data_IF_124144313896
#
_entry.id   IF_124144313896
#
_cell.length_a   1.000
_cell.length_b   1.000
_cell.length_c   1.000
_cell.angle_alpha   90.00
_cell.angle_beta   90.00
_cell.angle_gamma   90.00
#
_symmetry.space_group_name_H-M   'P 1'
#
loop_
_entity.id
_entity.type
_entity.pdbx_description
1 polymer ?
#
# COMPACT_ATOMS: atom_id res chain seq x y z
N UNK A 1 -46.36 69.56 -37.55
CA UNK A 1 -46.81 69.54 -36.30
C UNK A 1 -47.36 68.16 -35.72
N UNK A 2 -46.51 67.60 -34.97
CA UNK A 2 -44.96 67.53 -34.37
C UNK A 2 -44.63 65.97 -34.13
N UNK A 3 -43.27 65.48 -34.79
CA UNK A 3 -42.09 64.79 -34.20
C UNK A 3 -42.13 63.99 -33.12
N UNK A 4 -42.21 63.11 -32.73
CA UNK A 4 -41.01 62.03 -32.35
C UNK A 4 -40.11 60.65 -32.51
N UNK A 5 -38.85 61.06 -32.07
CA UNK A 5 -38.06 59.84 -32.70
C UNK A 5 -37.77 58.58 -31.80
N UNK A 6 -36.80 57.90 -31.99
CA UNK A 6 -36.87 56.12 -31.66
C UNK A 6 -36.79 55.98 -30.18
N UNK A 7 -36.48 54.70 -30.07
CA UNK A 7 -36.35 53.72 -28.38
C UNK A 7 -37.12 53.49 -27.48
N UNK A 8 -36.62 52.65 -27.08
CA UNK A 8 -37.82 51.66 -25.82
C UNK A 8 -38.35 50.44 -26.51
N UNK A 9 -37.81 49.42 -27.04
CA UNK A 9 -38.03 47.92 -26.80
C UNK A 9 -36.87 47.70 -26.38
N UNK A 10 -36.71 47.32 -25.10
CA UNK A 10 -35.04 46.44 -24.77
C UNK A 10 -34.53 45.42 -25.49
N UNK A 11 -33.78 45.47 -26.23
CA UNK A 11 -32.45 44.66 -26.71
C UNK A 11 -32.03 43.73 -25.69
N UNK A 12 -33.28 43.14 -25.49
CA UNK A 12 -32.77 41.42 -24.93
C UNK A 12 -32.86 40.77 -26.05
N UNK A 13 -32.05 40.61 -27.05
CA UNK A 13 -31.23 39.47 -27.55
C UNK A 13 -30.93 38.21 -26.50
N UNK A 14 -31.70 37.91 -25.28
CA UNK A 14 -30.97 36.72 -25.16
C UNK A 14 -31.19 35.77 -26.30
N UNK A 15 -30.78 35.66 -27.10
CA UNK A 15 -30.36 34.46 -27.81
C UNK A 15 -30.63 33.27 -26.64
N UNK A 16 -31.43 32.20 -26.72
CA UNK A 16 -31.60 31.61 -26.53
C UNK A 16 -31.15 30.39 -27.61
N UNK A 17 -29.23 30.35 -27.40
CA UNK A 17 -28.69 29.20 -27.73
C UNK A 17 -29.00 28.26 -27.61
N UNK A 18 -29.75 27.58 -28.90
CA UNK A 18 -30.33 26.20 -28.41
C UNK A 18 -29.54 25.00 -28.11
N UNK A 19 -29.52 24.35 -27.63
CA UNK A 19 -28.87 23.32 -26.69
C UNK A 19 -27.84 22.51 -28.48
N UNK A 20 -28.01 22.81 -29.34
CA UNK A 20 -27.56 22.20 -30.36
C UNK A 20 -25.97 22.98 -29.98
N UNK A 21 -26.01 24.66 -29.71
CA UNK A 21 -24.02 25.33 -29.65
C UNK A 21 -23.72 25.28 -28.69
N UNK A 22 -24.13 24.16 -27.57
CA UNK A 22 -23.39 24.00 -26.30
C UNK A 22 -22.44 22.69 -26.69
N UNK A 23 -21.27 22.54 -25.66
CA UNK A 23 -20.40 21.47 -25.94
C UNK A 23 -20.89 20.74 -24.09
N UNK A 24 -20.62 19.53 -23.91
CA UNK A 24 -21.07 19.06 -22.96
C UNK A 24 -18.94 18.36 -22.75
N UNK A 25 -19.11 17.90 -21.50
CA UNK A 25 -17.52 17.49 -21.03
C UNK A 25 -17.54 16.87 -19.60
N UNK A 26 -17.94 15.33 -19.45
CA UNK A 26 -17.86 14.94 -18.21
C UNK A 26 -16.64 15.03 -17.53
N UNK A 27 -16.33 15.33 -16.33
CA UNK A 27 -15.36 15.64 -15.54
C UNK A 27 -15.58 14.52 -14.39
N UNK A 28 -16.32 13.76 -13.98
CA UNK A 28 -16.38 12.77 -13.08
C UNK A 28 -15.04 12.47 -12.17
N UNK A 29 -14.11 12.33 -13.39
CA UNK A 29 -12.29 11.71 -12.39
C UNK A 29 -11.87 13.06 -12.05
N UNK A 30 -12.90 14.09 -12.16
CA UNK A 30 -11.90 15.14 -11.47
C UNK A 30 -12.40 15.31 -9.95
N UNK A 31 -11.38 15.58 -8.97
CA UNK A 31 -12.03 15.55 -7.61
C UNK A 31 -12.65 17.18 -7.24
N UNK A 32 -13.15 17.04 -6.50
CA UNK A 32 -13.98 18.21 -5.83
C UNK A 32 -13.27 19.69 -5.69
N UNK A 33 -12.09 19.71 -5.41
CA UNK A 33 -11.45 20.78 -5.15
C UNK A 33 -10.62 21.33 -6.88
N UNK A 34 -10.47 20.35 -7.43
CA UNK A 34 -9.90 20.82 -8.82
C UNK A 34 -11.09 21.17 -9.90
N UNK A 35 -12.57 20.78 -9.63
CA UNK A 35 -13.62 21.25 -10.40
C UNK A 35 -13.65 22.75 -9.82
N UNK A 36 -13.36 22.84 -8.70
CA UNK A 36 -13.89 24.30 -7.82
C UNK A 36 -12.88 25.05 -8.67
N UNK A 37 -11.37 24.94 -8.72
CA UNK A 37 -10.70 25.47 -9.71
C UNK A 37 -10.69 25.84 -10.86
N UNK A 38 -11.20 25.18 -11.62
CA UNK A 38 -11.60 25.42 -13.34
C UNK A 38 -12.53 26.25 -12.85
N UNK A 39 -14.02 26.00 -12.41
CA UNK A 39 -14.81 27.07 -12.43
C UNK A 39 -14.41 28.31 -11.98
N UNK A 40 -13.67 28.34 -11.19
CA UNK A 40 -12.97 30.17 -10.99
C UNK A 40 -12.13 30.39 -12.48
N UNK A 41 -11.50 29.27 -12.93
CA UNK A 41 -10.51 29.68 -13.98
C UNK A 41 -11.45 30.04 -15.39
N UNK A 42 -12.75 29.56 -15.34
CA UNK A 42 -13.64 29.76 -16.60
C UNK A 42 -14.43 30.47 -16.40
N UNK A 43 -14.78 31.64 -14.97
CA UNK A 43 -15.25 32.51 -14.67
C UNK A 43 -14.38 33.36 -14.94
N UNK A 44 -12.96 33.59 -14.63
CA UNK A 44 -12.26 34.45 -14.55
C UNK A 44 -11.97 34.76 -16.42
N UNK A 45 -11.65 33.80 -16.90
CA UNK A 45 -11.98 33.70 -18.77
C UNK A 45 -13.25 34.22 -19.14
N UNK A 46 -13.94 34.50 -18.69
CA UNK A 46 -15.39 35.54 -18.72
C UNK A 46 -16.23 33.99 -19.47
N UNK A 47 -15.95 32.74 -19.57
CA UNK A 47 -16.45 31.48 -20.01
C UNK A 47 -17.92 31.83 -19.40
N UNK A 48 -19.14 31.36 -20.54
CA UNK A 48 -20.49 31.13 -19.84
C UNK A 48 -21.18 29.82 -20.14
N UNK A 49 -20.62 29.37 -18.68
CA UNK A 49 -20.38 27.52 -18.39
C UNK A 49 -21.51 27.83 -17.33
N UNK A 50 -21.43 26.40 -17.33
CA UNK A 50 -22.37 25.62 -16.15
C UNK A 50 -22.74 24.69 -15.58
N UNK A 51 -22.15 23.86 -14.05
CA UNK A 51 -22.22 22.97 -13.97
C UNK A 51 -23.81 22.05 -13.70
N UNK A 52 -23.53 20.35 -13.95
CA UNK A 52 -24.61 19.48 -13.97
C UNK A 52 -24.22 18.47 -13.02
N UNK A 53 -23.80 18.77 -11.97
CA UNK A 53 -23.10 17.36 -11.29
C UNK A 53 -21.10 17.31 -11.38
N UNK A 54 -21.05 16.66 -12.04
CA UNK A 54 -19.69 16.40 -12.53
C UNK A 54 -19.54 16.37 -14.39
N UNK A 55 -20.69 17.03 -15.00
CA UNK A 55 -20.18 17.28 -16.29
C UNK A 55 -20.23 18.88 -16.06
N UNK A 56 -19.75 19.53 -17.29
CA UNK A 56 -19.80 21.12 -17.62
C UNK A 56 -20.11 21.13 -19.31
N UNK A 57 -20.93 22.77 -18.79
CA UNK A 57 -21.90 22.67 -20.25
C UNK A 57 -20.66 24.08 -20.52
N UNK A 58 -20.82 24.31 -21.36
CA UNK A 58 -19.96 25.58 -21.77
C UNK A 58 -20.47 25.98 -24.05
N UNK A 59 -20.35 27.02 -24.06
CA UNK A 59 -20.69 27.41 -25.62
C UNK A 59 -19.57 26.51 -26.46
N UNK A 60 -20.10 26.04 -27.60
CA UNK A 60 -19.53 25.45 -28.79
C UNK A 60 -18.06 26.40 -29.41
N UNK A 61 -18.66 27.71 -29.07
CA UNK A 61 -17.37 28.80 -29.51
C UNK A 61 -15.99 28.72 -28.60
N UNK A 62 -16.37 28.25 -27.50
CA UNK A 62 -15.35 28.08 -26.04
C UNK A 62 -14.72 27.09 -25.75
N UNK A 63 -15.53 25.67 -26.70
CA UNK A 63 -14.85 24.72 -26.78
C UNK A 63 -13.02 24.45 -26.78
N UNK A 64 -12.74 24.90 -27.28
CA UNK A 64 -10.86 24.49 -27.08
C UNK A 64 -10.53 25.69 -26.42
N UNK A 65 -10.76 26.33 -25.45
CA UNK A 65 -10.46 27.19 -24.49
C UNK A 65 -11.03 26.36 -23.35
N UNK A 66 -12.16 25.51 -23.23
CA UNK A 66 -12.65 24.93 -22.18
C UNK A 66 -11.71 23.57 -22.28
N UNK A 67 -11.07 23.24 -23.05
CA UNK A 67 -9.88 21.82 -23.05
C UNK A 67 -8.90 22.66 -22.55
N UNK A 68 -8.29 23.45 -23.25
CA UNK A 68 -7.03 24.16 -22.81
C UNK A 68 -7.23 24.30 -21.04
N UNK A 69 -7.90 24.92 -20.44
CA UNK A 69 -8.47 25.23 -19.12
C UNK A 69 -8.62 23.60 -18.28
N UNK A 70 -9.46 22.69 -19.07
CA UNK A 70 -9.38 21.29 -18.21
C UNK A 70 -7.85 20.65 -18.45
N UNK A 71 -7.24 20.97 -19.15
CA UNK A 71 -5.71 20.03 -19.54
C UNK A 71 -5.21 21.19 -18.35
N UNK A 72 -4.94 22.48 -18.34
CA UNK A 72 -4.41 23.10 -17.06
C UNK A 72 -4.78 23.19 -15.49
N UNK A 73 -6.10 22.49 -15.18
CA UNK A 73 -6.40 22.06 -14.23
C UNK A 73 -5.99 20.63 -13.97
N UNK A 74 -6.34 19.67 -15.16
CA UNK A 74 -5.68 18.35 -14.90
C UNK A 74 -3.92 18.53 -14.97
N UNK A 75 -3.24 19.30 -15.33
CA UNK A 75 -2.01 19.84 -15.11
C UNK A 75 -1.66 20.03 -13.10
N UNK A 76 -2.17 20.76 -13.28
CA UNK A 76 -2.07 21.84 -11.87
C UNK A 76 -2.43 20.78 -10.46
N UNK A 77 -3.64 19.30 -10.99
CA UNK A 77 -4.13 19.23 -9.77
C UNK A 77 -3.37 17.46 -10.05
N UNK A 78 -2.89 17.81 -11.26
CA UNK A 78 -1.70 16.29 -10.74
C UNK A 78 -0.40 17.19 -9.75
N UNK A 79 -0.45 16.05 -9.19
CA UNK A 79 1.05 16.06 -8.18
C UNK A 79 2.32 15.78 -8.78
N UNK A 80 2.79 16.60 -9.74
CA UNK A 80 3.56 16.93 -10.83
C UNK A 80 4.23 17.44 -9.79
N UNK A 81 5.77 17.66 -9.87
CA UNK A 81 6.87 18.57 -9.29
C UNK A 81 6.50 19.90 -9.46
N UNK A 82 6.68 20.71 -9.20
CA UNK A 82 6.92 22.32 -9.20
C UNK A 82 8.21 22.49 -9.94
N UNK A 83 7.94 22.67 -11.49
CA UNK A 83 9.46 22.88 -12.04
C UNK A 83 10.49 24.09 -12.15
N UNK A 84 10.09 24.61 -11.33
CA UNK A 84 10.88 25.91 -11.23
C UNK A 84 11.36 26.03 -9.65
N UNK A 85 11.00 24.76 -9.13
CA UNK A 85 11.80 23.99 -7.84
C UNK A 85 13.44 23.48 -8.40
N UNK A 86 14.10 23.35 -8.03
CA UNK A 86 15.27 22.30 -7.95
C UNK A 86 15.36 21.04 -7.97
N UNK A 87 15.59 20.26 -9.07
CA UNK A 87 14.94 19.05 -9.05
C UNK A 87 16.15 17.61 -9.58
N UNK A 88 16.15 16.50 -9.07
CA UNK A 88 16.86 15.36 -9.39
C UNK A 88 16.20 14.62 -10.20
N UNK A 89 17.04 14.15 -11.05
CA UNK A 89 16.58 12.40 -11.61
C UNK A 89 17.51 11.07 -11.21
N UNK A 90 16.86 10.42 -10.96
CA UNK A 90 17.31 8.61 -11.06
C UNK A 90 17.07 8.18 -12.15
N UNK A 91 18.49 7.38 -12.98
CA UNK A 91 18.21 6.83 -13.93
C UNK A 91 17.48 5.01 -13.48
N UNK A 92 16.17 5.18 -13.51
CA UNK A 92 15.88 3.86 -12.78
C UNK A 92 14.68 3.15 -14.03
N UNK A 93 14.16 3.35 -15.37
CA UNK A 93 13.79 3.10 -16.14
C UNK A 93 14.16 1.66 -16.89
N UNK A 94 15.33 1.57 -16.31
CA UNK A 94 15.97 -0.01 -16.78
C UNK A 94 15.21 -0.99 -15.84
N UNK A 95 15.28 -0.64 -14.71
CA UNK A 95 14.34 -1.52 -13.71
C UNK A 95 13.22 -2.40 -13.65
N UNK A 96 13.16 -3.43 -12.64
CA UNK A 96 12.08 -4.30 -13.11
C UNK A 96 10.91 -3.28 -12.60
N UNK A 97 9.55 -3.56 -13.33
CA UNK A 97 8.06 -2.42 -13.07
C UNK A 97 8.16 -2.88 -11.57
N UNK A 98 8.25 -4.43 -10.85
CA UNK A 98 8.15 -4.70 -9.76
C UNK A 98 9.02 -3.99 -9.04
N UNK A 99 10.36 -3.38 -8.83
CA UNK A 99 10.93 -2.58 -7.90
C UNK A 99 10.60 -1.23 -8.26
N UNK A 100 10.64 -0.37 -9.60
CA UNK A 100 9.77 0.49 -9.38
C UNK A 100 8.34 0.81 -8.43
N UNK A 101 7.60 0.17 -8.62
CA UNK A 101 6.36 0.21 -8.10
C UNK A 101 6.50 -0.05 -6.23
N UNK A 102 8.04 -0.78 -6.06
CA UNK A 102 8.23 -0.76 -4.36
C UNK A 102 8.80 0.21 -4.28
N UNK A 103 10.03 1.01 -5.02
CA UNK A 103 10.41 2.44 -4.71
C UNK A 103 9.42 3.44 -4.58
N UNK A 104 7.97 3.66 -5.45
CA UNK A 104 7.21 4.65 -5.20
C UNK A 104 6.33 4.45 -4.07
N UNK A 105 6.16 3.60 -3.71
CA UNK A 105 5.56 2.83 -2.29
C UNK A 105 6.20 3.19 -1.14
N UNK A 106 7.84 3.23 -1.23
CA UNK A 106 8.35 3.69 0.20
C UNK A 106 8.54 5.06 0.12
N UNK A 107 8.61 6.12 -1.50
CA UNK A 107 8.06 7.19 -1.62
C UNK A 107 7.22 7.62 -1.01
N UNK A 108 5.99 7.15 -1.59
CA UNK A 108 4.88 7.47 -0.97
C UNK A 108 4.46 7.19 0.70
N UNK A 109 4.88 6.36 1.12
CA UNK A 109 5.05 6.11 2.72
C UNK A 109 6.09 6.92 3.86
N UNK A 110 6.62 8.18 2.36
CA UNK A 110 8.01 9.11 3.36
C UNK A 110 6.89 10.40 2.72
N UNK A 111 6.04 10.63 2.60
CA UNK A 111 5.23 11.26 2.15
C UNK A 111 6.43 12.36 1.37
N UNK A 112 7.38 11.78 0.19
CA UNK A 112 8.26 12.25 -0.79
C UNK A 112 7.25 12.87 -1.80
N UNK A 113 6.79 13.80 -2.11
CA UNK A 113 6.59 14.55 -3.60
C UNK A 113 7.65 13.50 -5.03
N UNK A 114 6.84 12.81 -5.83
CA UNK A 114 8.23 11.92 -6.90
C UNK A 114 6.87 12.61 -8.62
N UNK A 115 7.82 12.20 -9.46
CA UNK A 115 7.74 12.38 -11.07
C UNK A 115 8.10 11.42 -11.93
N UNK A 116 7.44 10.69 -12.62
CA UNK A 116 8.24 9.96 -13.37
C UNK A 116 8.22 10.67 -15.04
N UNK A 117 9.35 11.03 -15.35
CA UNK A 117 9.42 11.57 -16.88
C UNK A 117 9.34 10.57 -17.92
N UNK A 118 9.40 11.05 -19.30
CA UNK A 118 8.83 10.44 -20.52
C UNK A 118 9.98 9.47 -20.92
N UNK A 119 11.07 9.04 -20.03
CA UNK A 119 12.08 8.15 -20.11
C UNK A 119 12.06 7.38 -19.07
N UNK A 120 10.54 6.95 -17.86
CA UNK A 120 10.59 6.71 -17.12
C UNK A 120 11.79 6.55 -16.15
N UNK A 121 12.43 7.65 -15.76
CA UNK A 121 13.24 8.24 -14.74
C UNK A 121 12.51 8.75 -13.62
N UNK A 122 12.88 8.40 -12.52
CA UNK A 122 12.26 9.31 -11.16
C UNK A 122 12.55 10.43 -10.78
N UNK A 123 11.54 11.53 -10.62
CA UNK A 123 12.28 13.01 -10.35
C UNK A 123 11.87 12.89 -9.03
N UNK A 124 12.40 13.82 -8.40
CA UNK A 124 12.49 14.48 -6.58
C UNK A 124 12.95 15.88 -6.88
N UNK A 125 12.36 16.60 -5.37
CA UNK A 125 13.01 17.76 -5.37
C UNK A 125 14.34 17.27 -4.84
N UNK A 126 15.10 18.09 -4.93
CA UNK A 126 16.58 18.54 -4.39
C UNK A 126 16.73 18.11 -2.94
N UNK A 127 16.09 18.70 -2.59
CA UNK A 127 15.82 19.24 -0.65
C UNK A 127 15.15 17.59 -0.40
N UNK A 128 14.96 16.39 -1.12
CA UNK A 128 14.36 15.65 -0.83
C UNK A 128 15.49 14.28 -1.37
N UNK A 129 16.28 14.94 -2.20
CA UNK A 129 17.33 13.88 -1.87
C UNK A 129 17.91 13.13 -1.11
N UNK A 130 18.79 13.54 0.15
CA UNK A 130 18.73 13.18 1.00
C UNK A 130 18.04 11.87 1.76
N UNK A 131 17.02 12.15 1.55
CA UNK A 131 15.92 11.07 2.30
C UNK A 131 15.19 10.05 0.91
N UNK A 132 15.58 10.32 0.21
CA UNK A 132 15.69 9.62 -1.38
C UNK A 132 16.76 8.79 -1.33
N UNK A 133 18.31 9.10 -0.90
CA UNK A 133 19.36 7.94 -1.04
C UNK A 133 18.96 7.11 0.15
N UNK A 134 18.24 7.83 1.57
CA UNK A 134 18.21 6.34 2.36
C UNK A 134 17.09 5.48 1.99
N UNK A 135 16.23 5.97 0.77
CA UNK A 135 15.38 5.06 0.47
C UNK A 135 15.94 3.61 -0.64
N UNK A 136 17.07 4.18 -1.39
CA UNK A 136 17.65 3.74 -2.11
C UNK A 136 18.86 2.84 -0.88
N UNK A 137 19.43 2.94 -0.34
CA UNK A 137 20.31 2.17 0.60
C UNK A 137 19.87 1.13 1.09
N UNK A 138 18.16 1.87 1.20
CA UNK A 138 17.23 0.55 1.78
C UNK A 138 16.61 -0.47 1.04
N UNK A 139 17.08 -0.16 0.03
CA UNK A 139 16.22 -1.31 -1.16
C UNK A 139 17.31 -2.44 -1.19
N UNK A 140 16.44 -3.28 -1.18
CA UNK A 140 17.26 -4.70 -2.16
C UNK A 140 18.21 -4.71 -2.92
N UNK A 141 19.72 -4.84 -3.06
CA UNK A 141 20.47 -4.49 -4.43
C UNK A 141 19.61 -5.81 -5.57
N UNK A 142 19.50 -5.23 -6.71
CA UNK A 142 18.99 -6.27 -7.65
C UNK A 142 20.06 -7.01 -8.29
N UNK A 143 21.19 -7.02 -7.66
CA UNK A 143 22.14 -7.74 -8.13
C UNK A 143 22.61 -8.64 -6.75
N UNK A 144 21.91 -9.17 -5.62
CA UNK A 144 21.87 -9.30 -4.60
C UNK A 144 22.14 -10.91 -5.29
N UNK A 145 23.32 -11.92 -5.17
CA UNK A 145 23.22 -13.46 -5.74
C UNK A 145 22.36 -13.91 -4.63
N UNK A 146 22.08 -13.15 -3.29
CA UNK A 146 20.86 -13.65 -2.09
C UNK A 146 19.77 -13.60 -2.36
N UNK A 147 19.83 -12.45 -3.81
CA UNK A 147 17.97 -12.38 -4.04
C UNK A 147 17.78 -12.96 -4.87
N UNK A 148 18.05 -14.00 -5.76
CA UNK A 148 17.89 -14.85 -6.94
C UNK A 148 17.55 -16.07 -6.01
N UNK A 149 18.51 -16.24 -5.02
CA UNK A 149 18.09 -17.62 -4.15
C UNK A 149 17.01 -17.40 -2.92
N UNK A 150 16.30 -16.02 -2.78
CA UNK A 150 15.51 -15.89 -2.10
C UNK A 150 14.17 -16.35 -2.02
N UNK A 151 13.48 -17.31 -1.62
CA UNK A 151 12.98 -18.37 -1.41
C UNK A 151 11.44 -17.40 -1.63
N UNK A 152 10.80 -17.43 -3.10
CA UNK A 152 9.71 -17.12 -3.59
C UNK A 152 8.30 -17.16 -2.20
N UNK A 153 8.08 -15.95 -2.24
CA UNK A 153 6.79 -16.13 -0.75
C UNK A 153 5.74 -17.04 -0.95
N UNK A 154 4.80 -16.75 -1.97
CA UNK A 154 3.88 -17.41 -2.43
C UNK A 154 4.22 -19.07 -2.08
N UNK A 155 5.86 -19.35 -2.65
CA UNK A 155 5.94 -21.16 -2.38
C UNK A 155 6.25 -21.11 -0.84
N UNK A 156 6.63 -20.37 0.33
CA UNK A 156 6.86 -20.27 1.68
C UNK A 156 5.70 -20.50 2.20
N UNK A 157 5.03 -19.42 1.42
CA UNK A 157 3.09 -19.20 2.37
C UNK A 157 2.61 -20.71 2.21
N UNK A 158 2.47 -21.15 0.70
CA UNK A 158 2.09 -22.81 0.31
C UNK A 158 2.37 -24.05 1.00
N UNK A 159 3.87 -23.72 1.22
CA UNK A 159 4.62 -24.72 2.39
C UNK A 159 3.86 -24.83 3.81
N UNK A 160 3.80 -23.80 4.32
CA UNK A 160 3.46 -23.18 5.51
C UNK A 160 1.97 -23.92 5.75
N UNK A 161 1.34 -23.24 4.97
CA UNK A 161 -0.30 -23.88 4.61
C UNK A 161 -0.83 -25.26 4.53
N UNK A 162 -0.10 -25.40 3.64
CA UNK A 162 0.10 -27.41 3.45
C UNK A 162 0.32 -27.86 4.84
N UNK A 163 1.78 -27.90 5.76
CA UNK A 163 1.51 -28.42 6.92
C UNK A 163 0.86 -28.17 8.00
N UNK A 164 1.05 -26.64 8.34
CA UNK A 164 -0.54 -26.19 9.19
C UNK A 164 -2.04 -26.61 9.00
N UNK A 165 -2.14 -27.23 7.89
CA UNK A 165 -3.24 -28.02 7.42
C UNK A 165 -3.03 -29.10 7.93
N UNK A 166 -2.05 -30.20 7.57
CA UNK A 166 -1.69 -31.30 7.82
C UNK A 166 -1.51 -31.54 9.56
N UNK A 167 -0.93 -30.48 10.51
CA UNK A 167 -1.01 -30.53 11.60
C UNK A 167 -2.44 -30.42 12.09
N UNK A 168 -3.08 -29.93 11.96
CA UNK A 168 -4.83 -29.41 12.30
C UNK A 168 -5.25 -30.55 12.25
N UNK A 169 -5.03 -31.86 11.60
CA UNK A 169 -5.16 -32.93 11.07
C UNK A 169 -4.63 -34.37 12.03
N UNK A 170 -3.16 -34.30 12.17
CA UNK A 170 -2.37 -34.83 12.93
C UNK A 170 -0.82 -34.06 13.54
N UNK A 171 -1.47 -33.65 14.94
CA UNK A 171 -0.33 -32.80 15.21
C UNK A 171 1.04 -33.26 15.65
N UNK A 172 1.14 -34.68 15.36
CA UNK A 172 2.24 -35.14 15.53
C UNK A 172 2.76 -35.84 14.32
N UNK A 173 2.27 -35.10 13.12
CA UNK A 173 3.29 -35.76 11.71
C UNK A 173 4.93 -35.23 11.47
N UNK A 174 5.59 -36.16 11.89
CA UNK A 174 6.64 -35.48 11.74
C UNK A 174 7.14 -34.71 10.77
N UNK A 175 6.65 -35.10 9.83
CA UNK A 175 7.35 -34.54 8.35
C UNK A 175 6.35 -33.36 7.97
N UNK A 176 5.07 -33.02 8.70
CA UNK A 176 4.94 -31.78 8.38
C UNK A 176 5.23 -30.94 9.83
N UNK A 177 5.80 -31.01 10.53
CA UNK A 177 6.50 -30.36 11.90
C UNK A 177 7.26 -29.82 10.89
N UNK A 178 8.59 -30.66 10.53
CA UNK A 178 9.32 -30.60 9.66
C UNK A 178 9.09 -29.30 8.71
N UNK A 179 8.85 -29.57 8.13
CA UNK A 179 8.34 -28.55 6.89
C UNK A 179 7.19 -26.91 7.67
N UNK A 180 6.81 -27.39 8.57
CA UNK A 180 6.32 -25.60 9.52
C UNK A 180 7.88 -25.13 9.78
N UNK A 181 8.29 -26.02 10.36
CA UNK A 181 9.48 -25.18 10.97
C UNK A 181 10.42 -24.70 9.95
N UNK A 182 10.55 -25.66 9.01
CA UNK A 182 11.70 -24.53 7.54
C UNK A 182 11.19 -23.71 7.06
N UNK A 183 9.85 -24.01 6.60
CA UNK A 183 9.22 -22.28 6.26
C UNK A 183 9.26 -21.22 7.13
N UNK A 184 8.55 -21.53 8.84
CA UNK A 184 8.88 -20.45 9.36
C UNK A 184 10.29 -19.75 9.80
N UNK A 185 11.34 -20.58 9.41
CA UNK A 185 12.74 -20.03 9.47
C UNK A 185 12.94 -19.17 8.28
N UNK A 186 12.63 -19.76 7.29
CA UNK A 186 12.23 -19.21 6.17
C UNK A 186 12.01 -17.77 6.25
N UNK A 187 10.29 -17.26 6.97
CA UNK A 187 9.48 -15.91 6.95
C UNK A 187 10.72 -15.55 8.06
N UNK A 188 11.23 -16.03 8.86
CA UNK A 188 11.93 -15.28 10.02
C UNK A 188 12.99 -14.19 9.11
N UNK A 189 13.96 -14.67 7.91
CA UNK A 189 14.67 -13.65 7.46
C UNK A 189 14.41 -13.10 6.50
N UNK A 190 13.19 -13.27 5.93
CA UNK A 190 12.47 -12.26 5.08
C UNK A 190 12.07 -10.99 5.48
N UNK A 191 12.55 -10.17 4.89
CA UNK A 191 11.89 -8.34 4.80
C UNK A 191 10.19 -8.50 4.52
N UNK A 192 9.61 -7.95 5.31
CA UNK A 192 7.82 -7.76 4.56
C UNK A 192 7.66 -7.90 3.30
N UNK A 193 7.21 -8.89 2.66
CA UNK A 193 6.65 -8.93 1.31
C UNK A 193 6.06 -7.65 0.90
N UNK A 194 5.98 -7.53 -1.13
CA UNK A 194 5.69 -6.45 -1.47
C UNK A 194 4.33 -6.67 -1.79
N UNK A 195 3.33 -6.10 -1.14
CA UNK A 195 1.95 -6.12 -0.94
C UNK A 195 1.42 -6.26 -0.17
N UNK A 196 2.09 -6.86 1.29
CA UNK A 196 1.65 -7.09 2.68
C UNK A 196 1.66 -5.63 3.60
N UNK A 197 1.00 -5.55 4.45
CA UNK A 197 1.00 -4.82 5.66
C UNK A 197 1.79 -4.68 6.55
N UNK A 198 2.60 -4.37 7.13
CA UNK A 198 3.84 -4.64 8.00
C UNK A 198 3.00 -5.60 8.98
N UNK A 199 2.14 -4.78 9.97
CA UNK A 199 1.30 -5.25 10.69
C UNK A 199 0.77 -6.72 10.30
N UNK A 200 0.38 -7.19 9.69
CA UNK A 200 0.03 -8.29 9.09
C UNK A 200 0.81 -9.57 8.57
N UNK A 201 1.97 -9.50 8.37
CA UNK A 201 2.98 -10.18 8.07
C UNK A 201 3.25 -10.80 9.11
N UNK A 202 3.90 -9.18 9.92
CA UNK A 202 4.46 -9.46 12.02
C UNK A 202 3.63 -10.36 12.59
N UNK A 203 2.58 -10.32 12.36
CA UNK A 203 1.31 -11.97 12.48
C UNK A 203 1.28 -12.87 12.53
N UNK A 204 1.55 -12.81 11.29
CA UNK A 204 1.80 -14.62 10.16
C UNK A 204 2.43 -14.79 10.69
N UNK A 205 4.05 -14.27 10.98
CA UNK A 205 5.43 -14.62 11.67
C UNK A 205 5.69 -15.16 12.80
N UNK A 206 4.99 -14.39 13.58
CA UNK A 206 5.09 -14.38 14.99
C UNK A 206 3.63 -15.59 15.53
N UNK A 207 2.56 -16.00 14.73
CA UNK A 207 1.48 -17.55 14.91
C UNK A 207 2.61 -18.84 14.70
N UNK A 208 3.20 -18.71 13.30
CA UNK A 208 4.22 -19.49 12.99
C UNK A 208 5.19 -19.65 14.29
N UNK A 209 5.76 -18.89 14.48
CA UNK A 209 7.08 -19.00 15.88
C UNK A 209 6.43 -19.60 16.70
N UNK A 210 5.23 -18.97 17.16
CA UNK A 210 4.81 -19.91 18.06
C UNK A 210 4.18 -20.94 18.79
N UNK A 211 3.84 -21.28 16.79
CA UNK A 211 3.35 -22.91 16.70
C UNK A 211 4.69 -23.82 16.84
N UNK A 212 5.54 -23.29 15.76
CA UNK A 212 7.11 -23.85 16.14
C UNK A 212 7.41 -24.54 17.42
N UNK A 213 7.29 -23.02 18.60
CA UNK A 213 8.23 -23.22 19.82
C UNK A 213 7.22 -24.20 20.17
N UNK A 214 6.06 -24.41 20.38
CA UNK A 214 5.06 -25.66 20.55
C UNK A 214 5.42 -26.85 20.20
N UNK A 215 5.65 -27.27 18.97
CA UNK A 215 6.25 -28.74 18.41
C UNK A 215 7.70 -28.79 18.81
N UNK A 216 8.12 -28.13 18.94
CA UNK A 216 10.06 -28.09 19.36
C UNK A 216 10.04 -28.63 21.06
N UNK A 217 8.49 -28.00 21.90
CA UNK A 217 8.71 -27.89 23.20
C UNK A 217 8.65 -29.75 23.47
N UNK A 218 9.59 -30.30 24.35
CA UNK A 218 9.66 -31.93 24.28
C UNK A 218 8.38 -31.98 25.14
N UNK A 219 7.39 -33.29 24.67
CA UNK A 219 6.47 -33.70 26.07
C UNK A 219 7.59 -34.70 27.03
N UNK A 220 8.81 -34.86 27.15
CA UNK A 220 9.41 -35.81 28.34
C UNK A 220 9.66 -34.82 29.92
N UNK A 221 8.57 -34.80 30.19
CA UNK A 221 8.79 -35.32 31.85
C UNK A 221 7.68 -34.59 32.77
N UNK A 222 6.59 -35.38 32.99
CA UNK A 222 5.78 -35.12 34.48
C UNK A 222 6.57 -34.14 35.43
N UNK A 223 6.74 -33.29 35.69
CA UNK A 223 6.90 -32.90 37.08
C UNK A 223 7.35 -33.75 38.01
N UNK A 224 8.43 -34.70 38.46
CA UNK A 224 8.94 -35.26 39.30
C UNK A 224 8.20 -34.70 40.40
N UNK A 225 6.88 -35.55 40.95
CA UNK A 225 6.59 -36.04 42.55
C UNK A 225 7.89 -35.97 43.38
N UNK A 226 8.63 -35.25 43.67
CA UNK A 226 9.61 -35.09 44.49
C UNK A 226 8.84 -34.87 45.77
N UNK A 227 8.23 -35.76 46.31
CA UNK A 227 7.83 -35.59 47.57
C UNK A 227 8.68 -34.60 48.29
N UNK A 228 8.38 -33.79 48.92
CA UNK A 228 9.39 -32.96 50.33
C UNK A 228 10.07 -33.70 51.15
N UNK A 229 10.69 -34.37 51.03
CA UNK A 229 11.62 -35.21 52.12
C UNK A 229 12.54 -33.79 52.78
N UNK A 230 12.10 -33.37 53.87
CA UNK A 230 12.58 -32.33 54.42
C UNK A 230 13.65 -32.50 55.50
N UNK A 231 15.31 -31.84 55.10
CA UNK A 231 16.05 -31.81 55.56
C UNK A 231 16.81 -30.33 55.37
N UNK A 232 16.34 -28.92 56.21
CA UNK A 232 17.26 -27.64 55.28
C UNK A 232 18.32 -27.13 55.31
N UNK A 233 18.80 -26.56 53.99
CA UNK A 233 19.90 -25.43 54.15
C UNK A 233 19.51 -24.86 53.19
N UNK A 234 19.95 -23.50 53.73
CA UNK A 234 19.25 -22.19 52.92
C UNK A 234 19.96 -22.14 51.72
N UNK A 235 19.36 -21.97 50.61
CA UNK A 235 19.54 -21.53 49.18
C UNK A 235 18.83 -20.38 48.60
N UNK A 236 19.07 -19.37 48.32
CA UNK A 236 18.54 -18.20 47.50
C UNK A 236 17.88 -18.72 46.76
N UNK A 237 16.43 -18.69 46.63
CA UNK A 237 15.75 -18.75 44.93
C UNK A 237 15.80 -17.37 43.86
N UNK A 238 16.58 -16.64 43.88
CA UNK A 238 16.65 -15.53 42.44
C UNK A 238 17.09 -16.61 41.56
N UNK A 239 16.15 -17.43 40.96
CA UNK A 239 15.68 -18.29 39.94
C UNK A 239 14.95 -17.50 39.15
N UNK A 240 15.44 -17.13 37.84
CA UNK A 240 14.93 -16.36 37.08
C UNK A 240 13.19 -16.82 36.76
N UNK A 241 12.42 -16.29 37.16
CA UNK A 241 11.03 -16.23 36.35
C UNK A 241 11.46 -16.59 34.65
N UNK A 242 11.84 -18.28 34.69
CA UNK A 242 12.15 -19.04 32.99
C UNK A 242 10.24 -19.15 32.36
N UNK A 243 9.57 -18.34 32.31
CA UNK A 243 8.60 -18.10 31.30
C UNK A 243 7.62 -19.41 30.98
N UNK A 244 7.16 -20.23 32.03
CA UNK A 244 6.79 -21.13 31.52
C UNK A 244 5.62 -21.38 30.02
N UNK A 245 6.33 -21.53 29.58
CA UNK A 245 5.86 -22.04 27.88
C UNK A 245 4.61 -22.81 28.76
N UNK A 246 3.51 -22.26 28.05
CA UNK A 246 2.13 -22.89 28.05
C UNK A 246 2.18 -24.36 27.31
N UNK A 247 2.34 -25.24 27.89
CA UNK A 247 1.82 -26.47 27.46
C UNK A 247 1.00 -26.97 26.98
N UNK A 248 1.41 -26.84 25.58
CA UNK A 248 0.35 -27.24 24.70
C UNK A 248 -0.27 -28.80 24.62
N UNK A 249 -1.39 -29.21 24.97
CA UNK A 249 -2.00 -30.05 23.99
C UNK A 249 -2.59 -30.51 22.22
N UNK A 250 -2.34 -31.66 22.16
CA UNK A 250 -2.31 -31.78 20.67
C UNK A 250 -3.67 -31.53 20.31
N UNK A 251 -4.78 -30.74 21.13
CA UNK A 251 -5.90 -30.20 20.47
C UNK A 251 -5.67 -28.74 20.34
N UNK A 252 -4.50 -28.10 21.51
CA UNK A 252 -3.86 -26.62 20.99
C UNK A 252 -3.58 -26.11 20.15
N UNK A 253 -2.30 -27.53 19.84
CA UNK A 253 -1.51 -27.25 18.69
C UNK A 253 -2.51 -27.86 17.15
N UNK A 254 -3.46 -28.70 17.59
CA UNK A 254 -4.48 -28.79 15.90
C UNK A 254 -4.95 -27.19 16.07
N UNK A 255 -6.20 -26.65 16.88
CA UNK A 255 -6.66 -25.31 16.77
C UNK A 255 -6.01 -24.13 16.43
N UNK A 256 -4.65 -24.68 16.88
CA UNK A 256 -3.72 -22.88 15.98
C UNK A 256 -3.23 -22.97 14.34
N UNK A 257 -2.54 -24.60 14.99
CA UNK A 257 -2.66 -25.13 12.98
C UNK A 257 -3.49 -24.66 12.15
N UNK A 258 -5.12 -24.74 12.80
CA UNK A 258 -5.69 -24.71 11.57
C UNK A 258 -6.19 -23.44 11.60
N UNK A 259 -5.97 -22.54 12.29
CA UNK A 259 -6.22 -20.92 12.26
C UNK A 259 -4.89 -20.09 11.76
N UNK A 260 -3.54 -20.80 11.93
CA UNK A 260 -2.76 -20.25 10.48
C UNK A 260 -2.98 -20.72 9.50
N UNK A 261 -3.35 -21.61 9.42
CA UNK A 261 -3.76 -22.59 7.76
C UNK A 261 -5.06 -21.56 7.43
N UNK A 262 -5.82 -21.15 7.80
CA UNK A 262 -6.62 -20.27 7.63
C UNK A 262 -6.52 -18.78 7.20
N UNK A 263 -5.07 -18.36 8.09
CA UNK A 263 -5.11 -17.33 7.93
C UNK A 263 -3.45 -17.10 6.18
N UNK A 264 -2.99 -17.59 6.57
CA UNK A 264 -1.94 -18.24 5.12
C UNK A 264 -2.71 -18.66 3.95
N UNK A 265 -4.17 -19.02 3.82
CA UNK A 265 -4.81 -19.26 2.58
C UNK A 265 -5.34 -17.92 2.46
N UNK A 266 -5.80 -16.95 2.84
CA UNK A 266 -6.28 -16.15 2.35
C UNK A 266 -4.68 -14.73 1.18
N UNK A 267 -3.84 -15.63 1.23
CA UNK A 267 -2.27 -14.42 0.44
C UNK A 267 -2.14 -15.72 -0.46
N UNK A 268 -3.08 -16.47 -0.71
CA UNK A 268 -2.67 -17.91 -1.77
C UNK A 268 -3.49 -18.01 -3.14
#
# INVERSE_FOLDING_TARGET
MHDLTPDDLPDDATRAATDEDRVEADLSELSGPARAMLDALLTSAGIDHLWQGALLVAPASDADRVVDLIEEVEMAASDRLDRDRERVAYEVAEWSPEFQSALAERLGAAEIPFEWDERGDLVVYADDEPAVEEIFDALPDEDDPDAADAPEVAGVLGALWEAAEVLARRPTDSPAVLSLIDATDVMETMAVPYGFEPAVWNDLVRRAVELRAALEGDPAAPPSTAEPSGDGDDVDPAIGEAAGGAWWSDDDIAASAEALAARARDYL
#
